data_IF_429631153343
#
_entry.id   IF_429631153343
#
_cell.length_a   1.000
_cell.length_b   1.000
_cell.length_c   1.000
_cell.angle_alpha   90.00
_cell.angle_beta   90.00
_cell.angle_gamma   90.00
#
_symmetry.space_group_name_H-M   'P 1'
#
loop_
_entity.id
_entity.type
_entity.pdbx_description
1 polymer ?
#
# COMPACT_ATOMS: atom_id res chain seq x y z
N UNK A 1 4.97 12.43 19.77
CA UNK A 1 5.81 12.38 18.63
C UNK A 1 6.41 10.49 18.69
N UNK A 2 6.15 9.50 17.42
CA UNK A 2 6.27 8.43 17.45
C UNK A 2 8.39 8.79 17.45
N UNK A 3 9.16 7.97 17.84
CA UNK A 3 10.39 7.94 17.13
C UNK A 3 10.84 7.80 16.21
N UNK A 4 11.85 8.18 15.93
CA UNK A 4 12.52 7.42 14.29
C UNK A 4 11.90 6.15 13.93
N UNK A 5 12.57 5.24 14.84
CA UNK A 5 12.47 3.46 14.66
C UNK A 5 11.10 3.39 14.54
N UNK A 6 10.09 3.84 15.64
CA UNK A 6 8.90 3.21 15.28
C UNK A 6 8.06 4.34 14.44
N UNK A 7 8.62 5.18 13.52
CA UNK A 7 8.27 5.43 12.79
C UNK A 7 8.52 4.64 11.22
N UNK A 8 9.72 4.52 11.48
CA UNK A 8 10.12 3.47 10.09
C UNK A 8 9.54 1.69 10.55
N UNK A 9 9.50 1.12 11.91
CA UNK A 9 8.76 0.36 11.84
C UNK A 9 6.86 0.49 11.51
N UNK A 10 6.18 1.26 11.63
CA UNK A 10 5.88 1.51 11.06
C UNK A 10 4.83 1.35 9.47
N UNK A 11 5.90 2.07 9.00
CA UNK A 11 6.10 2.27 7.33
C UNK A 11 6.55 1.05 6.75
N UNK A 12 7.12 0.26 7.87
CA UNK A 12 7.50 -1.69 6.95
C UNK A 12 6.12 -2.51 7.28
N UNK A 13 5.79 -2.63 8.81
CA UNK A 13 4.25 -2.95 8.82
C UNK A 13 3.51 -3.03 7.91
N UNK A 14 2.99 -1.95 6.90
CA UNK A 14 2.48 -1.21 5.76
C UNK A 14 2.93 -1.99 4.89
N UNK A 15 4.48 -2.04 4.30
CA UNK A 15 4.67 -2.53 3.63
C UNK A 15 4.85 -1.52 1.85
N UNK A 16 5.07 0.31 3.09
CA UNK A 16 5.51 1.09 2.31
C UNK A 16 6.79 1.24 1.76
N UNK A 17 7.35 1.34 1.05
CA UNK A 17 9.06 1.93 0.90
C UNK A 17 9.04 2.97 0.75
N UNK A 18 10.29 3.23 1.12
CA UNK A 18 10.41 5.40 1.23
C UNK A 18 10.51 5.46 0.31
N UNK A 19 10.28 5.34 -0.90
CA UNK A 19 9.58 6.03 -2.60
C UNK A 19 8.95 6.09 -2.77
N UNK A 20 7.65 5.28 -2.56
CA UNK A 20 6.48 5.73 -2.51
C UNK A 20 6.17 6.62 -1.25
N UNK A 21 6.34 6.60 0.13
CA UNK A 21 6.61 7.60 1.00
C UNK A 21 6.71 8.73 0.59
N UNK A 22 8.16 8.71 0.06
CA UNK A 22 8.74 10.35 -0.19
C UNK A 22 7.38 10.41 -1.48
N UNK A 23 7.29 9.84 -2.41
CA UNK A 23 6.08 10.59 -2.87
C UNK A 23 4.97 10.97 -2.95
N UNK A 24 4.23 10.74 -2.25
CA UNK A 24 3.00 10.71 -1.77
C UNK A 24 3.65 11.98 -0.24
N UNK A 25 4.42 12.31 -0.01
CA UNK A 25 4.73 13.37 0.95
C UNK A 25 5.38 14.61 -0.21
N UNK A 26 5.63 14.47 -1.19
CA UNK A 26 6.68 15.44 -2.38
C UNK A 26 8.25 15.74 -1.78
N UNK A 27 8.74 14.60 -1.30
CA UNK A 27 9.94 14.78 -0.50
C UNK A 27 10.59 13.66 -1.19
N UNK A 28 12.43 13.72 -0.73
CA UNK A 28 13.14 12.38 -2.06
C UNK A 28 13.27 11.18 -0.48
N UNK A 29 13.03 10.37 -1.36
CA UNK A 29 13.11 8.79 -0.58
C UNK A 29 14.49 9.29 0.54
N UNK A 30 15.90 10.05 0.33
CA UNK A 30 16.81 10.15 1.01
C UNK A 30 16.49 11.23 2.17
N UNK A 31 15.49 12.07 2.37
CA UNK A 31 14.64 12.61 3.55
C UNK A 31 14.24 11.53 4.29
N UNK A 32 13.32 11.05 3.57
CA UNK A 32 12.79 9.63 4.27
C UNK A 32 13.75 9.19 5.25
N UNK A 33 14.63 8.52 4.64
CA UNK A 33 16.19 7.29 5.32
C UNK A 33 17.22 8.73 6.47
N UNK A 34 16.91 9.99 5.97
CA UNK A 34 17.67 10.32 6.79
C UNK A 34 17.08 10.53 8.26
N UNK A 35 15.95 10.90 7.96
CA UNK A 35 14.85 11.15 9.34
C UNK A 35 14.51 9.80 10.01
N UNK A 36 14.47 8.53 9.65
CA UNK A 36 14.59 7.38 10.10
C UNK A 36 15.61 6.72 10.50
N UNK A 37 16.64 7.02 10.20
CA UNK A 37 17.69 6.55 10.53
C UNK A 37 18.78 7.59 11.98
N UNK A 38 17.88 8.72 11.97
CA UNK A 38 18.31 9.83 12.82
C UNK A 38 19.31 10.85 12.73
N UNK A 39 19.57 10.99 11.40
CA UNK A 39 20.92 11.93 10.38
C UNK A 39 20.31 13.31 10.50
N UNK A 40 18.67 13.70 10.37
CA UNK A 40 17.74 14.57 10.50
C UNK A 40 16.74 14.65 11.59
N UNK A 41 16.83 16.05 11.96
CA UNK A 41 15.77 15.93 13.04
C UNK A 41 14.38 16.86 12.24
N UNK A 42 12.99 16.65 12.97
CA UNK A 42 11.89 16.62 12.26
C UNK A 42 10.97 17.39 13.18
N UNK A 43 9.96 18.41 12.80
CA UNK A 43 8.91 19.17 13.38
C UNK A 43 7.98 18.03 13.49
N UNK A 44 7.23 18.71 14.29
CA UNK A 44 5.64 17.69 14.98
C UNK A 44 4.88 18.05 13.22
N UNK A 45 4.65 18.58 12.76
CA UNK A 45 3.79 19.00 11.47
C UNK A 45 4.63 18.41 10.47
N UNK A 46 5.94 17.76 10.25
CA UNK A 46 6.35 16.75 9.71
C UNK A 46 6.08 15.10 9.77
N UNK A 47 5.97 15.47 11.72
CA UNK A 47 5.30 13.52 12.09
C UNK A 47 4.33 13.33 10.96
N UNK A 48 3.38 14.32 11.71
CA UNK A 48 1.98 14.52 11.55
C UNK A 48 1.64 14.08 9.95
N UNK A 49 2.64 14.83 8.62
CA UNK A 49 2.45 14.54 7.38
C UNK A 49 3.22 12.88 6.92
N UNK A 50 3.75 12.79 7.37
CA UNK A 50 4.41 10.97 7.51
C UNK A 50 3.36 10.23 7.92
N UNK A 51 3.05 10.31 9.21
CA UNK A 51 2.03 9.38 9.57
C UNK A 51 0.88 8.98 8.65
N UNK A 52 0.19 10.32 8.01
CA UNK A 52 -1.02 10.46 7.35
C UNK A 52 -0.60 10.33 6.05
N UNK A 53 0.96 10.61 5.71
CA UNK A 53 0.73 9.72 4.07
C UNK A 53 1.19 7.50 4.20
N UNK A 54 1.64 7.66 5.49
CA UNK A 54 1.72 6.03 5.74
C UNK A 54 0.03 5.45 5.38
N UNK A 55 -0.70 6.31 6.23
CA UNK A 55 -2.03 5.43 6.18
C UNK A 55 -3.13 5.60 5.10
N UNK A 56 -2.53 7.21 4.27
CA UNK A 56 -2.82 7.24 3.00
C UNK A 56 -2.64 5.88 1.71
N UNK A 57 -1.41 5.67 1.55
CA UNK A 57 -0.93 4.95 0.81
C UNK A 57 -0.94 3.34 1.58
N UNK A 58 -1.20 3.08 2.68
CA UNK A 58 -2.02 1.66 2.96
C UNK A 58 -2.98 1.45 2.85
N UNK A 59 -4.28 2.83 2.59
CA UNK A 59 -5.50 2.57 2.08
C UNK A 59 -5.72 2.08 0.70
N UNK A 60 -4.84 2.76 -0.06
CA UNK A 60 -4.76 2.79 -1.39
C UNK A 60 -4.67 1.30 -1.99
N UNK A 61 -3.04 1.26 -1.38
CA UNK A 61 -2.95 -0.61 -1.81
C UNK A 61 -3.91 -1.60 -0.85
N UNK A 62 -4.50 -1.59 -0.17
CA UNK A 62 -5.78 -1.92 0.66
C UNK A 62 -7.05 -2.00 -0.47
N UNK A 63 -7.42 -1.30 -1.08
CA UNK A 63 -8.20 -0.59 -2.15
C UNK A 63 -7.86 -1.59 -3.42
N UNK A 64 -6.75 -1.40 -3.70
CA UNK A 64 -6.28 -2.11 -4.93
C UNK A 64 -6.32 -3.70 -4.87
N UNK A 65 -5.75 -4.26 -3.61
CA UNK A 65 -6.01 -5.74 -3.11
C UNK A 65 -7.48 -6.06 -3.38
N UNK A 66 -8.56 -5.43 -2.71
CA UNK A 66 -9.74 -6.04 -3.15
C UNK A 66 -10.34 -5.96 -4.24
N UNK A 67 -10.20 -4.67 -4.97
CA UNK A 67 -10.52 -4.46 -6.52
C UNK A 67 -9.68 -5.92 -7.32
N UNK A 68 -8.78 -6.27 -6.74
CA UNK A 68 -8.03 -7.20 -7.74
C UNK A 68 -8.38 -8.84 -7.42
N UNK A 69 -8.78 -8.78 -6.36
CA UNK A 69 -9.82 -10.09 -5.58
C UNK A 69 -11.18 -10.22 -6.38
N UNK A 70 -12.00 -9.48 -6.29
CA UNK A 70 -13.16 -8.93 -6.63
C UNK A 70 -12.83 -9.64 -8.28
N UNK A 71 -12.14 -9.16 -9.35
CA UNK A 71 -11.90 -8.95 -10.65
C UNK A 71 -11.90 -10.57 -10.52
N UNK A 72 -10.94 -11.80 -10.17
CA UNK A 72 -10.19 -12.91 -9.70
C UNK A 72 -11.61 -13.67 -9.65
N UNK A 73 -12.62 -13.66 -9.05
CA UNK A 73 -13.77 -13.79 -8.30
C UNK A 73 -14.75 -14.00 -9.63
N UNK A 74 -14.63 -13.05 -10.52
CA UNK A 74 -15.33 -12.92 -11.77
C UNK A 74 -14.81 -13.44 -12.78
N UNK A 75 -13.66 -13.91 -13.32
CA UNK A 75 -13.19 -14.83 -14.10
C UNK A 75 -13.58 -15.89 -13.72
N UNK A 76 -13.26 -16.40 -12.55
CA UNK A 76 -13.37 -17.64 -12.11
C UNK A 76 -14.83 -18.16 -12.22
N UNK A 77 -15.64 -17.26 -11.90
CA UNK A 77 -17.29 -17.24 -12.29
C UNK A 77 -17.77 -17.77 -13.79
N UNK A 78 -17.04 -16.73 -14.61
CA UNK A 78 -17.31 -16.63 -15.68
C UNK A 78 -16.67 -18.11 -16.72
N UNK A 79 -15.27 -18.61 -16.16
CA UNK A 79 -15.06 -20.10 -16.31
C UNK A 79 -15.63 -21.11 -16.45
N UNK A 80 -16.28 -21.39 -14.98
CA UNK A 80 -16.95 -22.57 -14.51
C UNK A 80 -18.39 -22.15 -15.29
N UNK A 81 -18.88 -21.01 -15.72
CA UNK A 81 -19.90 -21.25 -16.72
C UNK A 81 -19.71 -21.51 -17.83
N UNK A 82 -18.74 -20.82 -18.56
CA UNK A 82 -18.54 -21.18 -19.65
C UNK A 82 -18.01 -23.11 -19.60
N UNK A 83 -17.75 -23.79 -18.95
CA UNK A 83 -17.47 -25.01 -18.80
C UNK A 83 -18.59 -25.71 -18.51
N UNK A 84 -19.87 -25.38 -17.63
CA UNK A 84 -20.91 -25.98 -17.89
C UNK A 84 -21.70 -25.49 -19.10
N UNK A 85 -22.05 -24.79 -20.15
CA UNK A 85 -22.30 -24.37 -21.16
C UNK A 85 -21.78 -25.32 -22.05
N UNK A 86 -20.31 -25.75 -22.20
CA UNK A 86 -20.12 -26.69 -23.28
C UNK A 86 -20.27 -28.34 -22.89
N UNK A 87 -20.57 -28.23 -21.53
CA UNK A 87 -21.09 -29.63 -21.21
C UNK A 87 -22.72 -30.01 -21.61
N UNK A 88 -23.47 -29.04 -22.00
CA UNK A 88 -24.72 -29.25 -21.98
C UNK A 88 -24.95 -29.39 -23.70
N UNK A 89 -24.09 -28.51 -24.21
CA UNK A 89 -24.14 -28.55 -25.57
C UNK A 89 -23.77 -29.57 -26.53
N UNK A 90 -22.98 -30.59 -25.77
CA UNK A 90 -22.30 -31.75 -25.82
C UNK A 90 -23.23 -33.76 -25.48
N UNK A 91 -24.65 -32.82 -25.28
CA UNK A 91 -25.19 -33.63 -24.87
C UNK A 91 -26.65 -33.89 -25.91
#
# INVERSE_FOLDING_TARGET
MLSAEKMKHLRLLHGISQVELGKEMGISKNLISMVENRKQNYTQEWHDKYINAIYKVAAEKKKEILKSNDIQEIEEKAEETKKNLEKETKK
#
